data_IF_721688738016
#
_entry.id   IF_721688738016
#
_cell.length_a   1.000
_cell.length_b   1.000
_cell.length_c   1.000
_cell.angle_alpha   90.00
_cell.angle_beta   90.00
_cell.angle_gamma   90.00
#
_symmetry.space_group_name_H-M   'P 1'
#
loop_
_entity.id
_entity.type
_entity.pdbx_description
1 polymer ?
#
# COMPACT_ATOMS: atom_id res chain seq x y z
N UNK A 1 -9.85 -13.12 -18.09
CA UNK A 1 -10.37 -12.22 -17.01
C UNK A 1 -9.44 -10.77 -16.76
N UNK A 2 -9.23 -10.00 -16.73
CA UNK A 2 -8.10 -8.88 -16.70
C UNK A 2 -9.08 -8.20 -15.08
N UNK A 3 -7.63 -8.23 -14.27
CA UNK A 3 -8.13 -8.28 -12.63
C UNK A 3 -8.64 -6.42 -12.86
N UNK A 4 -9.88 -6.20 -12.33
CA UNK A 4 -10.42 -4.95 -12.19
C UNK A 4 -9.39 -4.25 -11.66
N UNK A 5 -8.59 -4.00 -10.90
CA UNK A 5 -7.40 -3.46 -10.42
C UNK A 5 -6.41 -3.29 -11.92
N UNK A 6 -6.28 -3.73 -12.75
CA UNK A 6 -5.42 -3.76 -13.75
C UNK A 6 -6.19 -2.86 -14.83
N UNK A 7 -7.53 -2.64 -15.35
CA UNK A 7 -8.22 -1.75 -15.83
C UNK A 7 -8.07 -0.70 -15.86
N UNK A 8 -8.51 -0.43 -14.03
CA UNK A 8 -8.18 0.85 -13.21
C UNK A 8 -6.65 1.90 -13.44
N UNK A 9 -5.73 0.91 -13.64
CA UNK A 9 -4.76 0.86 -13.65
C UNK A 9 -4.10 1.45 -14.89
N UNK A 10 -4.74 0.95 -16.22
CA UNK A 10 -4.44 1.31 -17.48
C UNK A 10 -5.02 2.57 -17.51
N UNK A 11 -6.06 3.22 -17.37
CA UNK A 11 -6.64 4.19 -17.20
C UNK A 11 -6.19 5.27 -16.51
N UNK A 12 -5.10 5.05 -16.19
CA UNK A 12 -3.80 5.93 -15.09
C UNK A 12 -3.15 7.10 -16.30
N UNK A 13 -3.43 5.59 -17.46
CA UNK A 13 -2.92 7.02 -18.78
C UNK A 13 -4.70 7.25 -19.33
N UNK A 14 -5.20 8.52 -19.35
CA UNK A 14 -6.69 9.09 -19.62
C UNK A 14 -6.62 9.04 -21.23
N UNK A 15 -8.00 8.48 -21.49
CA UNK A 15 -8.02 8.96 -22.78
C UNK A 15 -9.82 8.79 -22.88
N UNK A 16 -10.05 9.70 -23.88
CA UNK A 16 -11.56 10.29 -23.57
C UNK A 16 -12.53 9.74 -24.04
N UNK A 17 -13.86 10.21 -23.02
CA UNK A 17 -15.36 10.08 -23.39
C UNK A 17 -15.86 8.81 -24.24
N UNK A 18 -15.90 7.57 -23.91
CA UNK A 18 -17.06 7.28 -24.58
C UNK A 18 -17.98 6.26 -23.81
N UNK A 19 -19.62 6.75 -23.79
CA UNK A 19 -20.72 5.93 -23.17
C UNK A 19 -20.57 4.76 -24.26
N UNK A 20 -21.12 3.66 -23.14
CA UNK A 20 -22.08 2.48 -23.54
C UNK A 20 -22.62 1.71 -22.51
N UNK A 21 -23.97 1.79 -22.58
CA UNK A 21 -24.93 1.26 -21.77
C UNK A 21 -24.44 -0.43 -22.00
N UNK A 22 -25.04 -1.28 -20.79
CA UNK A 22 -25.36 -2.52 -21.19
C UNK A 22 -26.17 -2.92 -19.57
N UNK A 23 -27.04 -3.40 -19.83
CA UNK A 23 -28.40 -4.00 -19.05
C UNK A 23 -27.83 -5.15 -17.85
N UNK A 24 -28.25 -5.51 -16.75
CA UNK A 24 -27.93 -6.61 -15.96
C UNK A 24 -29.62 -7.10 -15.78
N UNK A 25 -29.21 -8.55 -15.61
CA UNK A 25 -30.80 -8.83 -14.68
C UNK A 25 -30.47 -9.58 -13.34
N UNK A 26 -31.28 -9.68 -12.40
CA UNK A 26 -31.72 -9.56 -10.87
C UNK A 26 -31.02 -10.85 -10.55
N UNK A 27 -30.54 -10.67 -9.26
CA UNK A 27 -30.58 -11.69 -8.35
C UNK A 27 -30.42 -11.84 -7.06
N UNK A 28 -30.89 -12.43 -6.30
CA UNK A 28 -30.98 -11.72 -4.58
C UNK A 28 -30.25 -12.08 -3.75
N UNK A 29 -30.37 -11.03 -2.59
CA UNK A 29 -29.46 -11.27 -1.55
C UNK A 29 -29.34 -11.99 -0.52
N UNK A 30 -29.03 -12.50 0.44
CA UNK A 30 -29.11 -12.91 1.72
C UNK A 30 -28.18 -12.06 2.76
N UNK A 31 -28.74 -12.29 4.31
CA UNK A 31 -28.38 -11.11 5.24
C UNK A 31 -26.92 -11.10 5.48
N UNK A 32 -26.65 -9.64 6.00
CA UNK A 32 -25.01 -9.27 6.94
C UNK A 32 -25.60 -9.93 8.48
N UNK A 33 -24.81 -10.45 9.25
CA UNK A 33 -24.60 -9.92 10.99
C UNK A 33 -23.56 -9.46 11.04
N UNK A 34 -23.63 -8.10 11.88
CA UNK A 34 -22.47 -6.87 11.46
C UNK A 34 -21.66 -7.41 12.97
N UNK A 35 -20.55 -7.28 12.79
CA UNK A 35 -19.56 -7.16 13.57
C UNK A 35 -19.21 -5.35 13.61
N UNK A 36 -19.29 -4.70 14.62
CA UNK A 36 -19.11 -3.43 14.67
C UNK A 36 -18.04 -3.06 14.72
N UNK A 37 -17.01 -2.62 13.49
CA UNK A 37 -15.63 -1.49 13.70
C UNK A 37 -15.85 -0.45 13.78
N UNK A 38 -15.55 0.44 14.72
CA UNK A 38 -15.72 2.14 14.82
C UNK A 38 -14.97 2.96 13.61
N UNK A 39 -15.78 3.01 12.38
CA UNK A 39 -15.52 3.99 11.38
C UNK A 39 -15.75 5.19 12.10
N UNK A 40 -14.43 6.12 12.30
CA UNK A 40 -14.95 7.73 12.24
C UNK A 40 -15.11 7.84 11.06
N UNK A 41 -16.42 8.20 10.59
CA UNK A 41 -17.24 9.10 9.71
C UNK A 41 -17.02 10.23 9.80
N UNK A 42 -15.77 11.05 8.44
CA UNK A 42 -16.14 12.52 8.61
C UNK A 42 -17.15 13.09 9.45
N UNK A 43 -17.38 13.83 10.25
CA UNK A 43 -18.78 14.43 10.27
C UNK A 43 -19.23 15.15 9.62
N UNK A 44 -20.62 15.82 9.06
CA UNK A 44 -21.38 16.54 8.23
C UNK A 44 -20.67 17.93 8.65
N UNK A 45 -19.99 18.17 8.01
CA UNK A 45 -19.52 19.97 8.50
C UNK A 45 -18.01 19.82 8.54
N UNK A 46 -17.34 18.89 8.31
CA UNK A 46 -15.46 19.28 7.92
C UNK A 46 -15.26 18.69 6.80
N UNK A 47 -14.58 20.26 6.36
CA UNK A 47 -14.28 20.85 4.78
C UNK A 47 -12.94 19.80 4.26
N UNK A 48 -14.01 19.26 2.82
CA UNK A 48 -13.52 18.07 2.53
C UNK A 48 -12.31 17.92 1.88
N UNK A 49 -11.28 17.48 2.67
CA UNK A 49 -9.69 17.68 2.41
C UNK A 49 -9.09 16.96 1.06
N UNK A 50 -8.96 17.87 0.29
CA UNK A 50 -8.51 17.82 -1.25
C UNK A 50 -7.01 16.67 -1.12
N UNK A 51 -6.75 15.44 -1.01
CA UNK A 51 -5.29 15.23 -1.47
C UNK A 51 -4.72 15.42 -2.92
N UNK A 52 -3.71 15.88 -2.76
CA UNK A 52 -2.85 15.65 -4.49
C UNK A 52 -1.86 14.36 -4.04
N UNK A 53 -3.07 13.03 -4.77
CA UNK A 53 -2.38 11.95 -5.40
C UNK A 53 -1.37 12.21 -6.29
N UNK A 54 0.32 11.46 -6.71
CA UNK A 54 1.13 11.29 -7.42
C UNK A 54 0.08 11.50 -8.79
N UNK A 55 0.22 12.26 -9.89
CA UNK A 55 0.48 12.25 -11.05
C UNK A 55 1.26 11.29 -12.34
N UNK A 56 2.08 10.88 -11.53
CA UNK A 56 3.36 9.70 -12.35
C UNK A 56 3.71 8.70 -11.70
N UNK A 57 4.53 7.92 -12.24
CA UNK A 57 5.05 6.67 -11.51
C UNK A 57 6.25 7.08 -10.97
N UNK A 58 6.58 8.35 -11.58
CA UNK A 58 8.46 8.87 -10.65
C UNK A 58 7.62 9.03 -9.32
N UNK A 59 7.00 10.65 -9.85
CA UNK A 59 6.32 11.14 -8.00
C UNK A 59 5.98 10.00 -7.39
N UNK A 60 5.22 8.91 -7.21
CA UNK A 60 4.88 7.76 -6.38
C UNK A 60 6.37 7.04 -6.02
N UNK A 61 7.30 7.22 -6.65
CA UNK A 61 8.48 6.70 -6.43
C UNK A 61 9.25 7.66 -5.47
N UNK A 62 9.27 9.02 -5.66
CA UNK A 62 9.55 9.88 -4.97
C UNK A 62 9.27 10.17 -3.57
N UNK A 63 7.99 9.77 -3.48
CA UNK A 63 6.84 9.51 -2.13
C UNK A 63 7.10 8.86 -1.26
N UNK A 64 7.06 7.49 -1.88
CA UNK A 64 7.61 6.31 -1.14
C UNK A 64 9.14 5.97 -0.78
N UNK A 65 9.98 6.91 -1.32
CA UNK A 65 11.14 6.52 -1.25
C UNK A 65 11.13 7.87 -0.14
N UNK A 66 10.43 9.22 0.24
CA UNK A 66 10.44 9.93 1.31
C UNK A 66 10.06 9.24 2.13
N UNK A 67 8.98 8.57 2.42
CA UNK A 67 7.95 7.75 3.34
C UNK A 67 9.09 6.96 4.37
N UNK A 68 9.58 5.92 3.09
CA UNK A 68 10.44 5.17 4.39
C UNK A 68 11.97 5.71 4.97
N UNK A 69 12.35 6.82 4.03
CA UNK A 69 13.48 7.35 4.22
C UNK A 69 13.37 8.25 5.91
N UNK A 70 12.10 8.69 6.06
CA UNK A 70 11.60 8.92 7.21
C UNK A 70 11.68 8.25 8.27
N UNK A 71 11.54 6.89 8.31
CA UNK A 71 11.40 5.49 8.82
C UNK A 71 13.07 5.09 9.38
N UNK A 72 13.87 4.95 7.82
CA UNK A 72 15.11 4.59 8.18
C UNK A 72 16.33 5.40 8.66
N UNK A 73 16.17 6.94 8.98
CA UNK A 73 16.75 7.53 9.67
C UNK A 73 16.38 7.48 11.36
N UNK A 74 15.03 7.11 11.05
CA UNK A 74 15.07 7.06 12.99
C UNK A 74 15.31 5.86 13.39
N UNK A 75 15.93 4.62 12.58
CA UNK A 75 16.53 3.21 12.59
C UNK A 75 17.72 4.00 13.13
N UNK A 76 18.71 4.46 12.61
CA UNK A 76 20.15 4.95 12.82
C UNK A 76 20.81 5.53 14.33
N UNK A 77 19.42 6.12 15.49
CA UNK A 77 19.81 6.37 16.43
C UNK A 77 20.30 5.31 17.33
N UNK A 78 20.60 5.34 18.32
CA UNK A 78 21.40 4.29 19.51
C UNK A 78 19.95 4.50 20.07
N UNK A 79 19.04 3.10 20.24
CA UNK A 79 18.06 2.96 20.95
C UNK A 79 19.15 2.48 22.53
N UNK A 80 19.00 3.33 23.35
CA UNK A 80 19.38 3.23 24.75
C UNK A 80 18.50 2.15 25.27
N UNK A 81 19.69 1.06 25.29
CA UNK A 81 18.94 -0.33 25.78
C UNK A 81 18.68 0.16 27.59
N UNK A 82 17.48 -0.09 27.86
CA UNK A 82 17.36 0.24 29.25
C UNK A 82 17.76 -0.81 30.00
N UNK A 83 19.15 -0.83 30.40
CA UNK A 83 19.78 -1.21 31.54
C UNK A 83 19.09 -2.30 32.60
N UNK A 84 18.29 -3.06 31.97
CA UNK A 84 17.78 -4.15 33.33
C UNK A 84 18.87 -5.48 33.67
N UNK A 85 19.00 -5.19 34.68
CA UNK A 85 20.02 -6.87 35.17
C UNK A 85 18.60 -7.70 34.50
N UNK A 86 19.18 -8.91 34.11
CA UNK A 86 18.68 -10.56 34.02
C UNK A 86 18.18 -10.49 32.47
N UNK A 87 19.10 -10.20 30.86
CA UNK A 87 18.83 -10.76 29.48
C UNK A 87 19.78 -11.42 29.29
N UNK A 88 19.95 -12.84 28.94
CA UNK A 88 21.25 -13.49 27.90
C UNK A 88 20.66 -12.36 26.11
N UNK A 89 22.10 -11.77 26.22
CA UNK A 89 22.39 -11.37 24.35
C UNK A 89 21.72 -12.60 23.50
N UNK A 90 20.66 -12.10 23.62
CA UNK A 90 19.52 -13.37 22.53
C UNK A 90 19.83 -12.51 21.09
N UNK A 91 20.57 -13.40 20.26
CA UNK A 91 20.94 -12.47 18.83
C UNK A 91 20.00 -12.30 18.47
N UNK A 92 20.23 -11.44 16.92
CA UNK A 92 19.39 -10.50 16.21
C UNK A 92 18.26 -9.76 16.66
N UNK A 93 18.02 -8.42 16.86
CA UNK A 93 16.77 -7.57 16.86
C UNK A 93 15.99 -8.09 15.35
N UNK A 94 15.04 -8.60 15.04
CA UNK A 94 14.66 -8.71 13.58
C UNK A 94 15.04 -7.70 12.98
N UNK A 95 15.15 -7.59 11.48
CA UNK A 95 15.41 -6.19 10.85
C UNK A 95 14.36 -5.43 10.69
N UNK A 96 13.86 -3.95 10.84
CA UNK A 96 12.82 -3.18 10.56
C UNK A 96 11.93 -4.08 9.23
N UNK A 97 10.91 -4.33 9.44
CA UNK A 97 9.95 -4.96 8.30
C UNK A 97 8.90 -3.62 7.42
N UNK A 98 8.99 -3.12 6.02
CA UNK A 98 8.03 -2.53 5.64
C UNK A 98 7.79 -2.95 4.58
N UNK A 99 6.48 -2.25 3.52
CA UNK A 99 5.87 -2.99 2.86
C UNK A 99 5.77 -1.65 2.26
N UNK A 100 6.00 -1.33 0.58
CA UNK A 100 5.34 0.20 -0.14
C UNK A 100 4.51 -0.76 -1.33
N UNK A 101 3.50 -0.66 -1.71
CA UNK A 101 2.51 -0.42 -2.46
C UNK A 101 2.23 1.01 -3.59
N UNK A 102 2.53 0.25 -5.19
CA UNK A 102 2.72 1.10 -6.27
C UNK A 102 2.02 1.14 -7.43
N UNK A 103 1.42 1.79 -8.04
CA UNK A 103 0.55 1.56 -9.36
C UNK A 103 1.49 0.92 -10.37
N UNK A 104 1.06 -0.03 -11.14
CA UNK A 104 1.42 -0.55 -11.97
C UNK A 104 1.11 -0.80 -13.34
N UNK A 105 1.55 -0.31 -14.26
CA UNK A 105 0.83 -0.47 -15.53
C UNK A 105 0.30 -1.64 -16.06
N UNK A 106 1.21 -3.05 -15.97
CA UNK A 106 1.13 -4.14 -15.98
C UNK A 106 1.60 -5.03 -15.38
N UNK A 107 1.42 -5.98 -14.96
CA UNK A 107 2.31 -7.07 -14.12
C UNK A 107 3.01 -7.62 -14.91
N UNK A 108 3.75 -7.38 -16.11
CA UNK A 108 4.87 -7.41 -16.90
C UNK A 108 5.91 -7.63 -15.60
N UNK A 109 7.19 -9.09 -15.44
CA UNK A 109 8.55 -8.90 -14.85
C UNK A 109 9.10 -7.34 -14.96
N UNK A 110 9.38 -7.28 -16.47
CA UNK A 110 9.83 -6.16 -16.41
C UNK A 110 9.93 -5.08 -16.00
N UNK A 111 8.29 -4.10 -16.03
CA UNK A 111 7.67 -3.07 -14.81
C UNK A 111 8.19 -3.59 -13.70
N UNK A 112 8.13 -4.73 -12.74
CA UNK A 112 8.33 -4.51 -11.24
C UNK A 112 9.88 -4.40 -11.60
N UNK A 113 11.05 -5.30 -12.57
CA UNK A 113 12.54 -4.91 -12.11
C UNK A 113 12.47 -3.64 -11.87
N UNK A 114 12.31 -2.68 -13.24
CA UNK A 114 12.53 -1.21 -13.42
C UNK A 114 11.87 -0.79 -11.97
N UNK A 115 10.79 -0.94 -11.40
CA UNK A 115 10.32 -0.18 -10.42
C UNK A 115 11.41 -0.40 -9.35
N UNK A 116 11.83 -1.64 -8.72
CA UNK A 116 12.92 -1.99 -8.14
C UNK A 116 14.37 -1.15 -7.83
N UNK A 117 14.58 -1.14 -9.85
CA UNK A 117 16.01 -0.24 -10.19
C UNK A 117 15.55 1.14 -9.57
N UNK A 118 14.61 1.65 -9.40
CA UNK A 118 14.00 3.14 -9.24
C UNK A 118 14.17 3.54 -7.86
N UNK A 119 13.29 2.48 -6.91
CA UNK A 119 12.88 2.81 -5.55
C UNK A 119 14.27 2.58 -5.24
N UNK A 120 15.29 1.56 -5.24
CA UNK A 120 16.69 1.41 -4.98
C UNK A 120 17.64 2.84 -4.80
N UNK A 121 17.51 3.03 -6.46
CA UNK A 121 17.86 4.27 -6.64
C UNK A 121 17.73 5.68 -5.96
N UNK A 122 16.42 6.04 -5.54
CA UNK A 122 15.79 7.28 -5.14
C UNK A 122 16.29 6.99 -3.84
N UNK A 123 16.82 5.32 -2.78
CA UNK A 123 17.29 5.91 -1.44
C UNK A 123 18.57 6.05 -1.60
N UNK A 124 18.98 6.10 -0.33
CA UNK A 124 21.06 6.79 0.00
C UNK A 124 21.18 5.63 -0.27
N UNK A 125 22.45 5.79 -1.31
CA UNK A 125 23.23 4.68 -1.30
C UNK A 125 24.07 3.86 0.22
N UNK A 126 23.88 4.72 1.08
CA UNK A 126 24.76 3.87 2.37
C UNK A 126 24.03 3.17 3.01
N UNK A 127 21.91 3.37 2.80
CA UNK A 127 21.39 2.83 3.23
C UNK A 127 20.37 1.45 2.44
N UNK A 128 21.21 1.22 1.04
CA UNK A 128 20.88 0.19 0.30
C UNK A 128 21.96 -0.37 -0.50
N UNK A 129 23.38 -0.08 0.39
CA UNK A 129 24.77 -0.86 0.36
C UNK A 129 24.73 -2.21 0.76
N UNK A 130 25.34 -2.87 -0.57
CA UNK A 130 25.11 -4.63 -0.09
C UNK A 130 23.41 -5.01 -0.59
N UNK A 131 22.10 -4.70 -0.50
CA UNK A 131 21.10 -4.82 -0.74
C UNK A 131 20.82 -5.94 -1.75
N UNK A 132 20.16 -6.89 -1.01
CA UNK A 132 19.58 -8.35 -1.67
C UNK A 132 18.32 -8.10 -2.32
N UNK A 133 18.42 -8.44 -3.65
CA UNK A 133 16.83 -8.31 -4.05
C UNK A 133 16.16 -9.77 -4.40
N UNK A 134 15.55 -10.09 -3.90
CA UNK A 134 14.91 -11.31 -3.94
C UNK A 134 13.46 -11.42 -4.63
N UNK A 135 13.03 -12.20 -5.60
CA UNK A 135 11.79 -11.88 -6.98
C UNK A 135 10.50 -13.31 -6.31
N UNK A 136 9.83 -12.74 -6.23
CA UNK A 136 8.45 -14.13 -5.89
C UNK A 136 8.94 -15.04 -7.39
N UNK A 137 9.24 -14.75 -8.52
CA UNK A 137 9.65 -16.12 -9.66
C UNK A 137 10.90 -15.54 -9.97
N UNK A 138 11.44 -16.94 -10.67
CA UNK A 138 12.80 -16.57 -11.29
C UNK A 138 12.42 -15.66 -12.69
N UNK A 139 11.47 -15.96 -13.22
CA UNK A 139 11.47 -14.68 -14.12
C UNK A 139 11.49 -13.47 -14.33
N UNK A 140 10.76 -13.18 -12.78
CA UNK A 140 11.16 -11.62 -12.46
C UNK A 140 12.74 -11.76 -11.49
N UNK A 141 13.02 -12.40 -11.40
CA UNK A 141 14.86 -12.29 -10.94
C UNK A 141 15.57 -12.13 -12.43
N UNK A 142 15.68 -12.97 -13.51
CA UNK A 142 16.36 -12.50 -14.49
C UNK A 142 16.12 -11.21 -14.92
N UNK A 143 14.88 -11.10 -15.28
CA UNK A 143 14.15 -9.22 -15.12
C UNK A 143 14.87 -8.64 -14.56
N UNK A 144 15.04 -8.75 -13.76
CA UNK A 144 16.01 -7.54 -12.52
C UNK A 144 17.30 -7.73 -12.64
N UNK A 145 17.99 -8.82 -12.90
CA UNK A 145 19.69 -8.92 -13.29
C UNK A 145 19.51 -8.51 -14.97
N UNK A 146 18.73 -8.64 -15.98
CA UNK A 146 19.22 -8.07 -17.17
C UNK A 146 18.80 -6.37 -16.89
N UNK A 147 18.15 -5.80 -16.04
CA UNK A 147 17.73 -4.58 -15.87
C UNK A 147 18.81 -3.72 -14.92
N UNK A 148 19.42 -4.80 -14.26
CA UNK A 148 20.66 -4.02 -13.67
C UNK A 148 22.02 -4.01 -14.17
N UNK A 149 22.07 -5.04 -15.31
CA UNK A 149 23.11 -4.83 -16.31
C UNK A 149 22.76 -4.04 -17.27
N UNK A 150 22.00 -3.61 -18.02
CA UNK A 150 21.57 -2.72 -19.10
C UNK A 150 21.85 -0.95 -18.27
N UNK A 151 21.12 -1.06 -17.15
CA UNK A 151 21.74 0.49 -16.17
C UNK A 151 22.72 1.28 -16.00
N UNK A 152 23.91 0.01 -15.84
CA UNK A 152 25.14 0.41 -15.59
C UNK A 152 25.14 0.57 -14.06
N UNK A 153 24.23 0.15 -13.29
CA UNK A 153 24.27 -0.19 -12.31
C UNK A 153 24.55 -1.38 -11.50
N UNK A 154 26.25 -1.22 -10.71
CA UNK A 154 26.24 -2.68 -10.34
C UNK A 154 25.74 -2.18 -9.07
N UNK A 155 24.47 -2.62 -8.55
CA UNK A 155 24.47 -3.08 -6.90
C UNK A 155 25.16 -3.91 -5.99
N UNK A 156 25.64 -4.12 -5.12
CA UNK A 156 26.86 -5.36 -4.70
C UNK A 156 26.02 -6.21 -3.84
N UNK A 157 24.89 -6.48 -3.77
CA UNK A 157 23.69 -7.21 -3.40
C UNK A 157 23.66 -8.23 -4.69
N UNK A 158 22.89 -9.28 -4.15
CA UNK A 158 22.70 -10.60 -4.99
C UNK A 158 20.92 -10.38 -5.71
N UNK A 159 20.70 -10.99 -6.66
CA UNK A 159 19.61 -10.97 -7.08
C UNK A 159 18.96 -12.55 -7.10
N UNK A 160 18.23 -12.76 -6.56
CA UNK A 160 17.63 -14.43 -6.55
C UNK A 160 16.08 -14.58 -6.38
N UNK A 161 15.78 -15.49 -6.70
CA UNK A 161 14.69 -16.00 -6.75
C UNK A 161 14.30 -16.57 -5.42
N UNK A 162 12.93 -16.36 -4.96
CA UNK A 162 12.54 -16.50 -3.32
C UNK A 162 12.85 -17.64 -2.94
N UNK A 163 12.72 -19.18 -4.02
CA UNK A 163 13.06 -20.15 -3.85
C UNK A 163 14.76 -20.32 -3.92
N UNK A 164 15.30 -19.78 -4.49
CA UNK A 164 16.88 -20.03 -4.52
C UNK A 164 17.20 -19.29 -3.26
N UNK A 165 17.05 -18.11 -2.61
CA UNK A 165 17.02 -17.33 -1.62
C UNK A 165 17.05 -18.33 -0.11
N UNK A 166 15.82 -19.21 -0.43
CA UNK A 166 15.83 -20.19 0.72
C UNK A 166 16.23 -21.13 0.66
N UNK A 167 17.41 -21.22 -0.26
CA UNK A 167 18.35 -22.60 -0.33
C UNK A 167 20.18 -21.73 -0.17
N UNK A 168 19.68 -20.22 0.04
CA UNK A 168 21.30 -19.84 0.80
C UNK A 168 21.65 -20.09 2.09
N UNK A 169 23.32 -20.38 1.66
CA UNK A 169 23.18 -20.43 3.80
C UNK A 169 23.11 -19.10 4.53
N UNK A 170 23.34 -18.08 3.68
CA UNK A 170 23.16 -17.15 4.80
C UNK A 170 22.99 -15.51 3.78
N UNK A 171 21.77 -14.72 4.11
CA UNK A 171 22.06 -13.30 3.48
C UNK A 171 22.50 -12.52 4.50
N UNK A 172 23.00 -11.81 4.10
CA UNK A 172 22.86 -10.29 4.63
C UNK A 172 22.51 -9.09 4.23
N UNK A 173 22.47 -8.07 4.83
CA UNK A 173 22.49 -6.35 4.46
C UNK A 173 21.08 -5.90 4.31
N UNK A 174 20.64 -4.93 3.97
CA UNK A 174 18.85 -4.92 3.45
C UNK A 174 18.56 -5.87 2.30
N UNK A 175 17.27 -5.98 2.75
CA UNK A 175 16.23 -7.44 2.00
C UNK A 175 15.06 -6.29 0.76
N UNK A 176 14.98 -6.57 -0.24
CA UNK A 176 14.01 -6.37 -1.41
C UNK A 176 13.24 -7.47 -1.73
N UNK A 177 12.10 -7.84 -0.90
CA UNK A 177 11.16 -8.83 -1.52
C UNK A 177 10.11 -8.23 -2.91
N UNK A 178 10.20 -8.51 -4.11
CA UNK A 178 9.36 -8.18 -4.93
C UNK A 178 8.58 -9.31 -5.60
N UNK A 179 6.89 -8.23 -5.21
CA UNK A 179 5.75 -9.16 -5.39
C UNK A 179 5.67 -10.30 -5.09
N UNK A 180 5.65 -10.25 -3.74
CA UNK A 180 5.19 -12.16 -2.94
C UNK A 180 3.94 -11.86 -2.77
N UNK A 181 3.19 -13.03 -3.40
CA UNK A 181 2.33 -13.40 -3.61
C UNK A 181 1.50 -14.43 -2.45
N UNK A 182 -0.15 -14.67 -1.99
CA UNK A 182 -0.23 -15.65 -0.63
C UNK A 182 0.66 -16.59 -0.64
N UNK A 183 0.79 -17.25 -1.73
CA UNK A 183 1.76 -18.81 -1.85
C UNK A 183 2.37 -18.52 -1.18
N UNK A 184 3.79 -17.41 -1.19
CA UNK A 184 4.84 -17.16 -1.23
C UNK A 184 5.09 -16.72 0.89
N UNK A 185 4.16 -16.67 0.89
CA UNK A 185 4.12 -16.12 2.74
C UNK A 185 4.78 -17.06 3.56
N UNK A 186 4.94 -18.78 3.56
CA UNK A 186 5.62 -19.50 3.94
C UNK A 186 7.05 -19.65 3.45
N UNK A 187 7.38 -19.35 2.52
CA UNK A 187 8.70 -18.97 1.96
C UNK A 187 9.45 -17.72 2.86
N UNK A 188 8.58 -16.47 3.10
CA UNK A 188 9.24 -15.49 3.08
C UNK A 188 9.36 -15.85 4.63
N UNK A 189 8.77 -16.17 5.63
CA UNK A 189 8.97 -16.51 6.72
C UNK A 189 10.14 -17.39 7.06
N UNK A 190 10.24 -18.46 6.07
CA UNK A 190 11.65 -19.25 6.55
C UNK A 190 12.43 -18.65 6.11
N UNK A 191 12.78 -17.59 4.93
CA UNK A 191 13.75 -16.75 4.24
C UNK A 191 13.96 -15.88 5.81
N UNK A 192 13.21 -15.07 6.29
CA UNK A 192 13.25 -13.79 7.24
C UNK A 192 13.84 -14.87 8.67
N UNK A 193 13.53 -15.98 8.62
CA UNK A 193 13.63 -16.47 10.48
C UNK A 193 15.28 -17.25 10.54
N UNK A 194 15.20 -18.17 9.29
CA UNK A 194 16.65 -18.65 8.98
C UNK A 194 17.84 -18.28 7.79
N UNK A 195 17.55 -17.76 7.13
CA UNK A 195 18.11 -17.73 6.29
C UNK A 195 18.91 -15.92 5.76
N UNK A 196 17.73 -14.87 6.38
CA UNK A 196 18.43 -13.16 6.53
C UNK A 196 18.77 -13.35 7.44
N UNK A 197 19.60 -12.01 7.76
CA UNK A 197 20.03 -11.08 8.42
C UNK A 197 20.49 -9.85 8.61
N UNK A 198 19.57 -8.67 8.87
CA UNK A 198 19.87 -7.71 7.99
C UNK A 198 18.79 -6.21 8.84
N UNK A 199 19.46 -5.02 8.40
CA UNK A 199 18.49 -3.98 9.02
C UNK A 199 17.55 -3.51 9.00
N UNK A 200 17.10 -3.95 7.73
CA UNK A 200 15.73 -3.86 6.90
C UNK A 200 15.34 -5.12 6.09
N UNK A 201 13.86 -5.39 5.99
CA UNK A 201 13.49 -5.84 4.80
C UNK A 201 12.36 -4.91 4.51
N UNK A 202 12.70 -4.96 3.11
CA UNK A 202 11.01 -4.07 1.88
C UNK A 202 10.63 -5.02 1.29
N UNK A 203 9.45 -4.97 1.19
CA UNK A 203 8.05 -5.36 0.21
C UNK A 203 7.95 -4.63 -0.58
N UNK A 204 7.49 -4.96 -1.67
CA UNK A 204 7.36 -4.49 -2.98
C UNK A 204 5.97 -4.85 -3.62
N UNK A 205 5.08 -4.00 -4.22
CA UNK A 205 3.94 -4.34 -4.69
C UNK A 205 3.24 -6.26 -3.73
N UNK A 206 2.82 -6.48 -2.59
CA UNK A 206 2.86 -7.64 -1.99
C UNK A 206 1.01 -8.22 -2.18
N UNK A 207 1.01 -9.24 -2.83
CA UNK A 207 -0.72 -9.55 -2.79
C UNK A 207 -1.06 -10.68 -1.58
N UNK A 208 -0.19 -10.68 -0.62
CA UNK A 208 -0.77 -11.44 0.57
C UNK A 208 -1.73 -10.78 1.63
N UNK A 209 -2.40 -9.92 1.46
CA UNK A 209 -3.04 -9.26 2.13
C UNK A 209 -4.48 -9.51 1.88
N UNK A 210 -4.82 -10.06 1.03
CA UNK A 210 -5.93 -11.29 0.93
C UNK A 210 -5.81 -12.36 1.17
N UNK A 211 -6.95 -12.94 1.65
CA UNK A 211 -6.77 -14.84 2.19
C UNK A 211 -5.60 -15.54 2.46
N UNK A 212 -4.70 -14.25 3.45
CA UNK A 212 -3.73 -15.25 4.03
C UNK A 212 -4.23 -16.24 5.12
N UNK A 213 -3.15 -16.76 5.13
CA UNK A 213 -3.66 -18.28 6.49
C UNK A 213 -3.29 -17.74 7.55
N UNK A 214 -4.26 -18.13 8.52
CA UNK A 214 -3.99 -17.54 9.82
C UNK A 214 -3.21 -17.74 10.66
N UNK A 215 -2.44 -19.01 10.60
CA UNK A 215 -0.57 -19.02 10.49
C UNK A 215 0.17 -18.13 10.48
N UNK A 216 -0.15 -17.12 9.11
CA UNK A 216 0.78 -16.20 9.02
C UNK A 216 0.53 -14.60 8.99
N UNK A 217 -0.12 -14.85 9.76
CA UNK A 217 -0.82 -13.52 9.99
C UNK A 217 -0.02 -12.36 10.68
N UNK A 218 0.45 -13.41 11.77
CA UNK A 218 1.40 -12.20 12.19
C UNK A 218 2.81 -11.96 11.77
N UNK A 219 2.99 -12.73 10.75
CA UNK A 219 4.20 -12.16 9.42
C UNK A 219 3.45 -10.90 8.93
N UNK A 220 2.70 -11.09 8.01
CA UNK A 220 2.19 -10.09 7.26
C UNK A 220 2.15 -9.01 8.05
N UNK A 221 1.43 -8.94 9.24
CA UNK A 221 1.64 -7.92 10.25
C UNK A 221 2.68 -7.58 10.85
N UNK A 222 3.26 -7.91 10.83
CA UNK A 222 5.21 -7.48 10.76
C UNK A 222 5.24 -6.44 10.22
N UNK A 223 4.71 -6.18 8.77
CA UNK A 223 5.08 -5.63 7.37
C UNK A 223 4.61 -4.20 7.82
N UNK A 224 5.35 -3.13 8.40
CA UNK A 224 4.32 -1.73 7.95
C UNK A 224 4.67 -1.45 6.78
N UNK A 225 3.34 -1.20 6.40
CA UNK A 225 3.25 -0.29 5.14
C UNK A 225 3.45 1.30 4.88
N UNK A 226 4.56 1.55 4.61
CA UNK A 226 5.25 3.04 4.44
C UNK A 226 4.56 3.88 3.54
N UNK A 227 4.33 2.65 2.31
CA UNK A 227 3.48 3.78 1.14
C UNK A 227 3.17 2.50 1.10
N UNK A 228 1.68 2.99 0.63
CA UNK A 228 0.54 2.80 -0.63
C UNK A 228 -0.66 3.10 -0.83
N UNK A 229 -0.67 3.59 -2.71
CA UNK A 229 -1.48 3.80 -3.07
C UNK A 229 -1.92 3.00 -4.17
N UNK A 230 -3.69 2.70 -4.02
CA UNK A 230 -4.16 1.51 -4.84
C UNK A 230 -5.44 2.55 -4.98
N UNK A 231 -5.70 2.66 -6.32
CA UNK A 231 -6.78 2.68 -7.09
C UNK A 231 -7.45 1.95 -7.12
N UNK A 232 -9.07 1.68 -6.29
CA UNK A 232 -10.19 1.29 -6.59
C UNK A 232 -11.14 1.72 -7.55
N UNK A 233 -11.70 0.78 -7.92
CA UNK A 233 -13.11 1.27 -8.65
C UNK A 233 -13.87 -0.34 -8.08
N UNK A 234 -15.25 0.22 -7.16
CA UNK A 234 -16.22 -0.70 -7.07
C UNK A 234 -17.31 -1.11 -7.95
N UNK A 235 -17.34 -2.39 -7.95
CA UNK A 235 -18.72 -2.21 -8.72
C UNK A 235 -19.91 -2.82 -8.58
N UNK A 236 -19.96 -2.80 -7.02
CA UNK A 236 -20.87 -3.04 -6.00
C UNK A 236 -22.14 -2.49 -6.46
N UNK A 237 -23.48 -2.37 -5.18
CA UNK A 237 -24.43 -1.38 -4.72
C UNK A 237 -24.00 0.03 -5.16
N UNK A 238 -22.78 0.52 -4.96
CA UNK A 238 -22.33 1.85 -5.54
C UNK A 238 -21.39 1.52 -6.33
N UNK A 239 -21.46 2.07 -7.52
CA UNK A 239 -20.18 2.20 -8.36
C UNK A 239 -19.47 3.46 -8.18
N UNK A 240 -18.48 3.29 -7.67
CA UNK A 240 -17.66 4.60 -7.87
C UNK A 240 -16.12 4.73 -7.35
N UNK A 241 -15.28 5.33 -8.10
CA UNK A 241 -13.82 5.24 -8.57
C UNK A 241 -13.76 5.68 -7.23
N UNK A 242 -12.32 5.61 -6.95
CA UNK A 242 -11.46 5.95 -5.64
C UNK A 242 -9.86 5.37 -5.36
N UNK A 243 -9.72 5.78 -3.90
CA UNK A 243 -8.15 5.48 -3.70
C UNK A 243 -7.88 4.88 -2.46
N UNK A 244 -7.44 3.96 -2.09
CA UNK A 244 -7.26 3.60 -0.64
C UNK A 244 -5.38 3.95 -0.46
N UNK A 245 -5.25 5.13 0.10
CA UNK A 245 -3.77 6.03 0.65
C UNK A 245 -3.40 5.82 1.94
N UNK A 246 -2.26 4.81 2.24
CA UNK A 246 -1.23 4.83 3.28
C UNK A 246 -0.14 5.62 3.03
N UNK A 247 0.67 6.89 3.98
CA UNK A 247 1.98 7.38 3.49
C UNK A 247 2.00 7.67 5.29
N UNK A 248 3.46 6.96 5.24
CA UNK A 248 3.97 7.41 6.69
C UNK A 248 4.49 8.88 6.71
N UNK A 249 4.18 9.58 7.45
CA UNK A 249 4.66 10.93 7.87
C UNK A 249 5.13 11.22 9.03
N UNK A 250 6.32 11.13 9.38
CA UNK A 250 6.74 11.25 10.73
C UNK A 250 6.96 10.19 11.50
N UNK A 251 6.10 9.60 12.68
CA UNK A 251 6.22 8.41 12.99
C UNK A 251 4.99 7.56 12.30
N UNK A 252 5.37 6.19 12.53
CA UNK A 252 4.60 4.96 12.27
C UNK A 252 3.18 4.92 12.60
N UNK A 253 3.10 5.38 14.10
CA UNK A 253 1.86 4.88 15.11
C UNK A 253 0.95 6.35 14.41
N UNK A 254 1.20 7.08 13.86
CA UNK A 254 0.37 8.46 13.66
C UNK A 254 -0.38 8.57 12.08
N UNK A 255 -0.11 7.63 11.18
CA UNK A 255 -0.61 7.80 9.86
C UNK A 255 -1.62 7.05 9.42
N UNK A 256 -3.10 7.53 9.65
CA UNK A 256 -3.85 6.28 9.50
C UNK A 256 -3.80 6.23 8.17
N UNK A 257 -4.68 4.76 7.49
CA UNK A 257 -4.96 4.36 6.20
C UNK A 257 -5.98 5.78 5.69
N UNK A 258 -6.24 6.25 4.57
CA UNK A 258 -7.22 7.18 4.17
C UNK A 258 -7.76 6.65 2.75
N UNK A 259 -9.84 6.58 3.27
CA UNK A 259 -10.18 5.97 1.64
C UNK A 259 -10.33 7.86 1.14
N UNK A 260 -10.11 7.69 -0.44
CA UNK A 260 -10.26 8.58 -0.99
C UNK A 260 -11.67 8.31 -2.01
N UNK A 261 -11.97 9.03 -2.22
CA UNK A 261 -13.02 9.38 -3.28
C UNK A 261 -12.95 10.53 -4.42
N UNK A 262 -13.22 9.71 -6.05
CA UNK A 262 -12.67 10.66 -7.01
C UNK A 262 -14.25 11.61 -7.36
N UNK A 263 -14.44 12.48 -7.33
CA UNK A 263 -15.32 13.52 -7.61
C UNK A 263 -14.86 14.27 -8.71
N UNK A 264 -14.97 13.86 -10.06
CA UNK A 264 -14.37 14.56 -10.93
C UNK A 264 -12.82 14.10 -11.26
N UNK A 265 -12.68 15.31 -11.39
CA UNK A 265 -10.56 15.35 -11.33
C UNK A 265 -9.70 15.25 -10.04
N UNK A 266 -10.70 15.71 -8.68
CA UNK A 266 -10.24 15.22 -7.52
C UNK A 266 -10.28 14.41 -6.59
N UNK A 267 -9.40 13.90 -5.94
CA UNK A 267 -9.49 12.64 -4.86
C UNK A 267 -10.09 13.54 -3.72
N UNK A 268 -10.98 13.19 -2.90
CA UNK A 268 -11.67 13.65 -1.35
C UNK A 268 -11.64 13.09 -0.40
N UNK A 269 -11.05 13.14 0.51
CA UNK A 269 -11.17 11.92 1.69
C UNK A 269 -12.60 11.98 2.10
N UNK A 270 -12.94 10.59 2.05
CA UNK A 270 -14.26 10.20 2.49
C UNK A 270 -14.17 9.37 4.00
N UNK A 271 -13.12 9.09 4.32
CA UNK A 271 -12.88 8.37 5.46
C UNK A 271 -11.15 8.21 5.85
N UNK A 272 -11.36 7.41 7.27
CA UNK A 272 -9.61 7.29 7.05
C UNK A 272 -10.08 5.82 8.73
N UNK A 273 -8.69 4.85 8.68
CA UNK A 273 -8.97 3.97 9.30
C UNK A 273 -7.85 3.43 10.15
N UNK A 274 -7.59 3.10 11.22
CA UNK A 274 -5.76 2.67 12.00
C UNK A 274 -5.62 1.18 10.97
N UNK A 275 -6.89 -0.07 10.85
CA UNK A 275 -6.20 -0.98 9.75
C UNK A 275 -6.34 -0.59 8.43
N UNK A 276 -5.69 -1.24 7.27
CA UNK A 276 -6.28 -1.64 6.02
C UNK A 276 -7.49 -2.04 5.80
N UNK A 277 -8.51 -0.54 5.08
CA UNK A 277 -10.11 -1.08 4.43
C UNK A 277 -10.04 -2.39 3.99
N UNK A 278 -11.24 -3.13 4.27
CA UNK A 278 -11.76 -4.23 3.48
C UNK A 278 -12.57 -3.62 2.11
N UNK A 279 -12.54 -4.45 1.70
CA UNK A 279 -13.78 -4.43 0.49
C UNK A 279 -15.09 -3.76 1.14
N UNK A 280 -15.90 -4.44 2.15
CA UNK A 280 -17.05 -4.15 3.21
C UNK A 280 -16.61 -2.43 3.47
N UNK A 281 -15.33 -1.92 4.24
CA UNK A 281 -15.40 -0.70 4.64
C UNK A 281 -15.35 0.31 3.60
N UNK A 282 -15.07 -0.28 2.45
CA UNK A 282 -14.80 0.92 0.93
C UNK A 282 -16.48 0.81 0.58
N UNK A 283 -16.98 -0.25 0.61
CA UNK A 283 -18.45 0.22 -0.33
C UNK A 283 -19.40 1.34 0.81
N UNK A 284 -18.91 0.82 2.83
CA UNK A 284 -19.84 1.62 3.12
C UNK A 284 -19.10 3.13 3.55
N UNK A 285 -17.71 3.35 3.26
CA UNK A 285 -17.06 4.89 2.91
C UNK A 285 -17.93 5.41 1.83
N UNK A 286 -17.81 4.61 0.53
CA UNK A 286 -18.59 5.38 -0.27
C UNK A 286 -19.91 5.72 -0.45
N UNK A 287 -20.34 4.35 0.14
CA UNK A 287 -22.34 4.98 0.36
C UNK A 287 -22.74 6.08 1.09
N UNK A 288 -21.94 5.87 2.59
CA UNK A 288 -21.83 7.41 3.67
C UNK A 288 -21.38 8.92 2.85
N UNK A 289 -20.54 8.75 1.68
CA UNK A 289 -19.88 9.81 1.46
C UNK A 289 -21.35 10.46 0.19
N UNK A 290 -21.71 9.63 -0.69
CA UNK A 290 -22.41 9.89 -1.55
C UNK A 290 -23.99 10.30 -0.55
N UNK A 291 -24.55 8.95 0.24
CA UNK A 291 -25.65 9.96 1.24
C UNK A 291 -25.51 11.44 2.17
N UNK A 292 -24.29 11.82 2.56
CA UNK A 292 -23.77 12.89 3.02
C UNK A 292 -23.43 14.34 1.87
N UNK A 293 -23.68 13.78 0.60
CA UNK A 293 -23.78 14.56 -0.68
C UNK A 293 -24.90 15.01 -1.06
N UNK A 294 -25.95 14.21 -0.76
CA UNK A 294 -27.27 14.25 -1.45
C UNK A 294 -27.79 15.64 -1.90
N UNK A 295 -28.76 15.98 -2.30
CA UNK A 295 -29.66 17.36 -2.45
C UNK A 295 -30.14 17.84 -1.52
N UNK A 296 -31.27 16.81 -0.90
CA UNK A 296 -31.57 16.84 0.51
C UNK A 296 -30.98 17.59 1.59
N UNK A 297 -30.13 16.91 1.52
CA UNK A 297 -29.03 17.25 2.60
C UNK A 297 -28.47 19.23 2.37
N UNK A 298 -28.05 19.46 1.19
CA UNK A 298 -28.50 20.72 0.73
C UNK A 298 -29.24 21.83 0.72
N UNK A 299 -30.18 21.28 0.75
CA UNK A 299 -31.74 22.25 0.43
C UNK A 299 -31.88 22.49 2.38
N UNK A 300 -31.76 21.43 3.46
CA UNK A 300 -31.56 21.61 4.71
C UNK A 300 -31.02 22.69 5.14
N UNK A 301 -29.92 22.90 5.12
CA UNK A 301 -28.54 24.29 4.83
C UNK A 301 -28.80 25.07 4.00
N UNK A 302 -29.54 25.43 3.17
CA UNK A 302 -29.89 26.78 2.79
C UNK A 302 -31.42 27.19 3.61
N UNK A 303 -32.24 26.35 3.70
CA UNK A 303 -33.44 26.50 4.51
C UNK A 303 -32.84 27.63 6.05
N UNK A 304 -31.80 26.67 6.56
CA UNK A 304 -30.80 27.02 8.21
C UNK A 304 -30.68 28.27 7.92
N UNK A 305 -29.75 28.72 7.01
CA UNK A 305 -28.90 29.59 6.78
C UNK A 305 -29.79 31.21 6.12
N UNK A 306 -30.66 31.16 5.96
CA UNK A 306 -31.99 31.79 5.28
C UNK A 306 -32.57 32.06 7.17
N UNK A 307 -32.94 31.03 7.37
CA UNK A 307 -33.74 31.04 8.73
C UNK A 307 -32.70 31.96 10.19
N UNK A 308 -31.59 31.86 10.02
CA UNK A 308 -30.64 32.90 11.13
C UNK A 308 -30.07 33.99 10.65
N UNK A 309 -30.32 34.51 9.30
CA UNK A 309 -30.72 36.34 8.85
C UNK A 309 -31.36 36.24 9.30
N UNK A 310 -32.65 36.01 9.61
CA UNK A 310 -33.75 36.61 9.62
C UNK A 310 -34.19 37.32 11.53
N UNK A 311 -32.74 36.80 11.89
CA UNK A 311 -33.13 36.95 13.64
C UNK A 311 -32.19 38.31 14.16
N UNK A 312 -31.45 39.13 12.99
CA UNK A 312 -31.40 40.52 13.81
C UNK A 312 -32.28 41.59 13.74
#
# INVERSE_FOLDING_TARGET
>A
MQSLQQRALREWRIPPSRCCAFTCPSLKAPQLRAGLVVSKAIAPGQEKAVFSIPESKDEAVKVSAAALLGQVKQLKGPKKAKKGFGAAATSSSPGTRFSVELPLASDNPAELAALATDLLAALPAASTAGACIVCASEQLAAAVQAARSSGGRQGGGAVLSLRAACQADSLSGPLLLLAPATSDVALVEQLLDEVWVGPWALTVNPDWHTNTPAAYQGLVASFEAAYSFLPIATQGLVRAEGAVLRQLSGSAAASPWRVLLKEGEQFVQVGQMKRRPSQSDLELAFMNARAASSPLTSLVKGVKGIMDKGKK
#
